data_IF_271982854867
#
_entry.id   IF_271982854867
#
_cell.length_a   1.000
_cell.length_b   1.000
_cell.length_c   1.000
_cell.angle_alpha   90.00
_cell.angle_beta   90.00
_cell.angle_gamma   90.00
#
_symmetry.space_group_name_H-M   'P 1'
#
loop_
_entity.id
_entity.type
_entity.pdbx_description
1 polymer ?
#
# COMPACT_ATOMS: atom_id res chain seq x y z
N UNK A 1 17.94 24.60 14.11
CA UNK A 1 16.80 24.50 13.40
C UNK A 1 16.16 23.34 14.02
N UNK A 2 15.08 23.21 14.69
CA UNK A 2 14.05 22.01 15.17
C UNK A 2 13.01 21.47 14.56
N UNK A 3 13.58 20.70 13.38
CA UNK A 3 12.17 20.06 12.58
C UNK A 3 11.35 19.08 13.39
N UNK A 4 10.52 19.79 13.98
CA UNK A 4 8.88 19.31 14.74
C UNK A 4 8.90 18.55 13.33
N UNK A 5 8.51 17.46 13.55
CA UNK A 5 7.80 16.28 12.64
C UNK A 5 6.67 16.24 13.59
N UNK A 6 5.77 17.45 12.67
CA UNK A 6 4.61 16.85 13.03
C UNK A 6 4.00 15.31 13.63
N UNK A 7 3.87 14.98 14.50
CA UNK A 7 3.37 13.57 14.88
C UNK A 7 1.61 13.14 13.69
N UNK A 8 2.43 11.93 13.33
CA UNK A 8 1.65 11.25 11.55
C UNK A 8 0.20 10.76 12.52
N UNK A 9 -0.75 11.67 13.27
CA UNK A 9 -1.96 11.60 13.77
C UNK A 9 -2.73 10.68 12.99
N UNK A 10 -2.69 9.62 12.73
CA UNK A 10 -3.62 8.16 11.06
C UNK A 10 -4.71 7.93 13.08
N UNK A 11 -5.89 8.23 12.00
CA UNK A 11 -6.85 8.46 12.35
C UNK A 11 -7.11 7.11 13.02
N UNK A 12 -7.96 6.53 13.73
CA UNK A 12 -8.62 5.14 14.00
C UNK A 12 -8.84 4.50 12.87
N UNK A 13 -9.66 5.16 12.07
CA UNK A 13 -10.41 4.17 10.76
C UNK A 13 -9.17 4.58 9.65
N UNK A 14 -8.72 5.00 9.54
CA UNK A 14 -6.90 5.02 8.39
C UNK A 14 -6.61 3.38 8.98
N UNK A 15 -5.86 3.39 10.28
CA UNK A 15 -5.23 2.24 10.85
C UNK A 15 -6.23 1.21 10.91
N UNK A 16 -7.38 0.82 10.64
CA UNK A 16 -8.35 -0.15 10.92
C UNK A 16 -8.30 -0.63 9.19
N UNK A 17 -8.74 -0.10 8.32
CA UNK A 17 -8.20 0.11 6.87
C UNK A 17 -7.00 -0.92 6.47
N UNK A 18 -6.11 0.15 7.04
CA UNK A 18 -4.45 -0.47 6.44
C UNK A 18 -4.70 -1.61 7.35
N UNK A 19 -4.86 -1.89 8.37
CA UNK A 19 -4.35 -3.34 8.67
C UNK A 19 -5.35 -4.37 7.78
N UNK A 20 -6.72 -4.15 7.84
CA UNK A 20 -7.72 -5.28 6.66
C UNK A 20 -7.01 -5.04 5.65
N UNK A 21 -6.25 -4.48 4.57
CA UNK A 21 -6.53 -4.18 3.24
C UNK A 21 -4.66 -4.74 3.12
N UNK A 22 -3.51 -5.34 4.34
CA UNK A 22 -2.56 -5.50 4.46
C UNK A 22 -2.93 -7.46 5.03
N UNK A 23 -4.15 -7.34 5.84
CA UNK A 23 -4.16 -8.94 6.06
C UNK A 23 -4.92 -9.28 4.71
N UNK A 24 -6.22 -8.43 4.12
CA UNK A 24 -6.26 -9.21 2.99
C UNK A 24 -4.50 -9.86 1.86
N UNK A 25 -4.36 -8.67 1.76
CA UNK A 25 -3.04 -8.96 0.39
C UNK A 25 -2.00 -10.27 1.00
N UNK A 26 -1.90 -10.40 2.20
CA UNK A 26 -1.26 -11.62 2.47
C UNK A 26 -1.80 -13.14 2.52
N UNK A 27 -3.18 -13.01 2.67
CA UNK A 27 -3.88 -14.02 2.79
C UNK A 27 -4.56 -14.66 1.11
N UNK A 28 -4.48 -16.56 0.88
CA UNK A 28 -4.66 -17.12 -0.16
C UNK A 28 -5.65 -17.63 -0.52
N UNK A 29 -6.93 -18.19 0.14
CA UNK A 29 -7.45 -18.90 -0.13
C UNK A 29 -9.07 -19.22 0.45
N UNK A 30 -9.00 -19.46 1.65
CA UNK A 30 -10.11 -20.23 2.21
C UNK A 30 -11.26 -19.53 2.38
N UNK A 31 -10.61 -17.86 3.22
CA UNK A 31 -12.08 -16.63 3.37
C UNK A 31 -11.98 -15.94 2.76
N UNK A 32 -11.53 -15.76 1.21
CA UNK A 32 -11.58 -14.15 0.43
C UNK A 32 -12.19 -13.87 0.31
N UNK A 33 -13.36 -14.35 0.15
CA UNK A 33 -14.53 -13.22 0.40
C UNK A 33 -14.98 -12.99 0.90
N UNK A 34 -15.38 -13.15 2.66
CA UNK A 34 -15.82 -12.77 3.89
C UNK A 34 -14.68 -11.52 3.95
N UNK A 35 -13.24 -11.53 3.64
CA UNK A 35 -12.18 -10.81 4.31
C UNK A 35 -12.33 -9.39 3.11
N UNK A 36 -12.95 -9.93 2.01
CA UNK A 36 -12.85 -8.99 0.90
C UNK A 36 -13.84 -7.91 1.08
N UNK A 37 -15.00 -8.07 1.75
CA UNK A 37 -15.99 -7.42 2.45
C UNK A 37 -16.09 -6.80 3.20
N UNK A 38 -14.79 -7.36 4.62
CA UNK A 38 -14.59 -6.25 5.67
C UNK A 38 -13.67 -5.78 5.10
N UNK A 39 -12.60 -5.60 4.37
CA UNK A 39 -12.12 -5.06 4.08
C UNK A 39 -12.75 -3.86 3.59
N UNK A 40 -13.31 -3.74 2.10
CA UNK A 40 -14.34 -2.66 1.75
C UNK A 40 -15.29 -2.42 2.67
N UNK A 41 -15.65 -2.58 3.76
CA UNK A 41 -16.43 -2.09 4.69
C UNK A 41 -15.20 -1.27 5.46
N UNK A 42 -14.21 -1.55 6.25
CA UNK A 42 -13.23 -0.84 6.82
C UNK A 42 -12.35 0.44 6.10
N UNK A 43 -12.52 0.01 4.29
CA UNK A 43 -12.12 1.63 3.68
C UNK A 43 -14.05 2.50 3.12
N UNK A 44 -14.87 1.81 3.69
CA UNK A 44 -16.00 2.81 3.12
C UNK A 44 -16.30 4.27 4.61
N UNK A 45 -15.13 3.81 5.29
CA UNK A 45 -15.04 5.08 6.45
C UNK A 45 -13.99 6.02 5.96
N UNK A 46 -13.17 5.78 4.97
CA UNK A 46 -12.44 6.95 4.63
C UNK A 46 -12.68 7.82 3.97
N UNK A 47 -11.96 9.15 4.58
CA UNK A 47 -12.04 10.35 3.73
C UNK A 47 -11.17 10.22 2.23
N UNK A 48 -11.57 11.42 1.32
CA UNK A 48 -10.43 11.44 0.65
C UNK A 48 -9.18 11.16 0.78
N UNK A 49 -9.02 12.57 1.72
CA UNK A 49 -6.74 12.62 1.95
C UNK A 49 -6.64 11.17 2.37
N UNK A 50 -7.44 10.08 3.54
CA UNK A 50 -7.10 9.22 3.90
C UNK A 50 -7.11 8.25 2.75
N UNK A 51 -8.09 8.39 2.01
CA UNK A 51 -7.89 7.12 0.94
C UNK A 51 -6.69 7.49 -0.38
N UNK A 52 -6.21 8.42 -0.40
CA UNK A 52 -5.05 9.34 -1.31
C UNK A 52 -4.09 8.81 -0.13
N UNK A 53 -3.93 8.88 1.02
CA UNK A 53 -2.54 8.56 1.78
C UNK A 53 -2.56 6.57 1.88
N UNK A 54 -3.67 5.79 1.66
CA UNK A 54 -3.55 5.01 1.36
C UNK A 54 -2.86 4.01 -0.26
N UNK A 55 -3.77 5.19 -0.51
CA UNK A 55 -3.11 4.26 -2.37
C UNK A 55 -1.85 4.75 -2.09
N UNK A 56 -1.32 6.02 -1.62
CA UNK A 56 0.16 5.93 -1.95
C UNK A 56 1.15 5.21 -1.17
N UNK A 57 0.77 4.90 0.50
CA UNK A 57 0.88 3.12 0.84
C UNK A 57 0.98 2.01 0.17
N UNK A 58 0.05 2.16 -0.41
CA UNK A 58 0.26 0.94 -1.88
C UNK A 58 0.77 0.81 -2.66
N UNK A 59 0.97 2.36 -3.71
CA UNK A 59 2.00 2.19 -4.34
C UNK A 59 3.45 2.04 -4.15
N UNK A 60 3.87 2.29 -3.06
CA UNK A 60 5.39 2.37 -2.22
C UNK A 60 5.46 0.83 -1.81
N UNK A 61 4.32 -0.13 -1.46
CA UNK A 61 4.04 -1.57 -1.45
C UNK A 61 4.22 -1.98 -2.82
N UNK A 62 3.80 -1.65 -4.06
CA UNK A 62 4.28 -1.53 -5.31
C UNK A 62 5.72 -1.71 -5.50
N UNK A 63 6.36 -1.12 -5.64
CA UNK A 63 7.67 -0.42 -5.97
C UNK A 63 8.24 -1.58 -4.84
N UNK A 64 8.40 -2.01 -3.71
CA UNK A 64 8.90 -2.98 -2.21
C UNK A 64 8.84 -4.48 -3.28
N UNK A 65 7.37 -4.63 -3.53
CA UNK A 65 7.36 -6.14 -4.13
C UNK A 65 8.38 -5.59 -5.83
N UNK A 66 8.46 -4.65 -6.47
CA UNK A 66 9.38 -4.77 -7.80
C UNK A 66 10.78 -4.84 -7.36
N UNK A 67 11.37 -4.30 -6.25
CA UNK A 67 12.73 -4.32 -5.60
C UNK A 67 12.71 -5.48 -5.36
N UNK A 68 12.42 -6.52 -5.15
CA UNK A 68 12.36 -7.79 -4.40
C UNK A 68 11.74 -9.45 -5.61
N UNK A 69 11.76 -8.59 -6.82
CA UNK A 69 11.15 -9.52 -7.58
C UNK A 69 9.84 -10.40 -7.64
N UNK A 70 8.63 -9.51 -6.15
CA UNK A 70 7.74 -10.18 -5.87
C UNK A 70 6.35 -9.86 -6.82
N UNK A 71 5.71 -10.14 -6.83
CA UNK A 71 4.01 -10.02 -7.86
C UNK A 71 3.28 -8.68 -6.87
N UNK A 72 3.10 -7.62 -7.44
CA UNK A 72 2.70 -6.34 -7.66
C UNK A 72 1.24 -6.83 -6.97
N UNK A 73 0.60 -5.99 -5.89
CA UNK A 73 -0.44 -6.15 -5.14
C UNK A 73 -1.56 -5.83 -6.07
N UNK A 74 -1.23 -5.15 -7.34
CA UNK A 74 -2.35 -4.77 -8.06
C UNK A 74 -3.31 -5.07 -8.45
N UNK A 75 -3.32 -6.18 -9.19
CA UNK A 75 -4.74 -7.16 -9.60
C UNK A 75 -5.34 -7.22 -8.81
N UNK A 76 -4.36 -7.83 -7.38
CA UNK A 76 -5.23 -8.18 -6.34
C UNK A 76 -6.32 -6.55 -5.71
N UNK A 77 -5.78 -5.62 -5.52
CA UNK A 77 -6.23 -4.30 -5.29
C UNK A 77 -7.63 -3.89 -6.50
N UNK A 78 -7.21 -4.16 -7.87
CA UNK A 78 -7.83 -3.99 -8.80
C UNK A 78 -9.09 -4.87 -8.31
N UNK A 79 -9.66 -6.09 -8.31
CA UNK A 79 -10.87 -7.49 -7.61
C UNK A 79 -10.79 -6.59 -6.29
N UNK A 80 -10.42 -5.78 -5.32
CA UNK A 80 -10.75 -5.64 -3.80
C UNK A 80 -11.55 -4.39 -4.66
N UNK A 81 -11.47 -2.62 -4.92
CA UNK A 81 -11.81 -2.00 -5.35
C UNK A 81 -11.09 -1.12 -6.47
N UNK A 82 -12.04 -0.73 -7.27
CA UNK A 82 -11.52 -0.71 -8.71
C UNK A 82 -11.27 1.37 -8.49
N UNK A 83 -11.29 2.21 -7.40
CA UNK A 83 -11.42 3.28 -7.80
C UNK A 83 -9.99 3.11 -6.79
N UNK A 84 -9.70 2.49 -5.86
CA UNK A 84 -8.88 2.35 -5.36
C UNK A 84 -7.18 1.98 -5.51
N UNK A 85 -7.34 1.49 -6.40
CA UNK A 85 -6.81 0.68 -7.32
C UNK A 85 -6.04 2.06 -8.91
N UNK A 86 -7.57 2.40 -9.71
CA UNK A 86 -7.13 3.82 -10.09
C UNK A 86 -6.23 4.69 -8.71
N UNK A 87 -6.45 5.27 -8.23
CA UNK A 87 -5.33 5.91 -7.17
C UNK A 87 -4.24 5.63 -6.37
N UNK A 88 -3.99 3.98 -6.59
CA UNK A 88 -2.61 3.79 -6.74
C UNK A 88 -1.79 3.64 -7.53
N UNK A 89 -2.67 3.55 -8.73
CA UNK A 89 -1.63 4.07 -10.14
C UNK A 89 -1.68 5.30 -10.07
N UNK A 90 -2.44 5.86 -9.50
CA UNK A 90 -1.97 7.90 -9.74
C UNK A 90 -0.73 7.98 -9.27
N UNK A 91 -0.87 7.69 -8.10
CA UNK A 91 -0.37 7.56 -7.04
C UNK A 91 1.03 6.95 -7.12
N UNK A 92 1.48 5.69 -7.72
CA UNK A 92 2.59 5.39 -8.37
C UNK A 92 2.97 6.25 -9.05
N UNK A 93 2.34 6.45 -10.37
CA UNK A 93 2.89 7.56 -11.46
C UNK A 93 3.53 9.22 -10.77
N UNK A 94 3.03 9.53 -9.79
CA UNK A 94 3.89 10.44 -8.83
C UNK A 94 4.81 10.18 -7.60
N UNK A 95 5.41 8.51 -8.12
CA UNK A 95 6.60 8.73 -6.95
C UNK A 95 8.06 9.39 -7.58
N UNK A 96 8.87 9.63 -6.73
CA UNK A 96 9.75 10.07 -7.19
C UNK A 96 10.82 8.78 -7.69
N UNK A 97 11.12 9.43 -9.34
CA UNK A 97 11.67 8.59 -10.25
C UNK A 97 13.63 8.10 -9.57
N UNK A 98 13.84 8.20 -9.15
CA UNK A 98 14.99 8.31 -8.02
C UNK A 98 14.71 6.71 -7.13
N UNK A 99 13.70 6.10 -7.08
CA UNK A 99 13.33 5.59 -5.99
C UNK A 99 13.07 4.05 -6.79
N UNK A 100 12.97 4.37 -7.78
CA UNK A 100 12.80 3.20 -8.85
C UNK A 100 14.04 2.34 -9.36
N UNK A 101 14.74 3.06 -9.29
CA UNK A 101 16.68 3.06 -9.58
C UNK A 101 17.13 1.96 -8.80
N UNK A 102 16.80 1.63 -7.21
CA UNK A 102 17.17 1.04 -6.05
C UNK A 102 17.35 -0.17 -6.91
N UNK A 103 18.41 -0.77 -7.18
CA UNK A 103 18.72 -1.74 -7.32
C UNK A 103 19.41 -2.97 -6.39
N UNK A 104 19.29 -3.60 -5.88
CA UNK A 104 19.78 -4.11 -4.91
C UNK A 104 21.62 -4.77 -5.37
N UNK A 105 22.23 -3.46 -5.27
CA UNK A 105 24.01 -3.76 -5.21
C UNK A 105 24.29 -4.28 -3.69
N UNK A 106 23.60 -5.97 -3.58
CA UNK A 106 24.24 -6.50 -2.49
C UNK A 106 25.82 -6.84 -3.00
N UNK A 107 26.12 -5.82 -2.88
CA UNK A 107 27.43 -6.12 -2.44
C UNK A 107 27.58 -6.87 -1.09
N UNK A 108 28.21 -8.26 -1.36
CA UNK A 108 28.69 -9.51 0.13
C UNK A 108 29.77 -8.80 -0.17
N UNK A 109 30.03 -8.33 1.26
CA UNK A 109 31.65 -8.53 1.72
C UNK A 109 31.94 -9.57 2.32
N UNK A 110 32.76 -10.29 1.66
CA UNK A 110 33.42 -11.37 1.85
C UNK A 110 34.59 -11.32 2.91
N UNK A 111 34.26 -11.39 4.11
CA UNK A 111 35.73 -11.27 5.37
C UNK A 111 36.37 -12.20 4.64
#
# INVERSE_FOLDING_TARGET
MSTTIAELNLSPAYRLAQRAVASWLERADADARQQAFATRAALSGLDATERGRLARWLAWLAVAAMSRGAASPGERIRRLDASLHQAMQDAFARLPAGMLAISPRVQRRSA
#
